data_IF_986096198563
#
_entry.id   IF_986096198563
#
_cell.length_a   1.000
_cell.length_b   1.000
_cell.length_c   1.000
_cell.angle_alpha   90.00
_cell.angle_beta   90.00
_cell.angle_gamma   90.00
#
_symmetry.space_group_name_H-M   'P 1'
#
loop_
_entity.id
_entity.type
_entity.pdbx_description
1 polymer ?
#
# COMPACT_ATOMS: atom_id res chain seq x y z
N UNK A 1 7.13 -11.03 39.05
CA UNK A 1 6.28 -9.39 38.70
C UNK A 1 6.46 -9.94 37.17
N UNK A 2 5.85 -10.16 36.23
CA UNK A 2 5.46 -10.07 34.70
C UNK A 2 5.97 -8.81 34.39
N UNK A 3 7.46 -8.63 33.36
CA UNK A 3 7.35 -7.36 32.57
C UNK A 3 6.58 -7.16 31.92
N UNK A 4 5.93 -5.94 31.96
CA UNK A 4 4.95 -5.40 30.58
C UNK A 4 5.44 -5.88 29.60
N UNK A 5 5.07 -6.08 28.83
CA UNK A 5 6.15 -5.98 26.93
C UNK A 5 5.86 -4.50 26.56
N UNK A 6 6.94 -4.48 25.80
CA UNK A 6 7.42 -3.44 25.28
C UNK A 6 6.45 -3.13 24.11
N UNK A 7 5.40 -2.45 24.10
CA UNK A 7 4.52 -2.23 22.70
C UNK A 7 5.61 -1.96 21.62
N UNK A 8 6.25 -0.81 21.93
CA UNK A 8 7.08 -0.13 20.72
C UNK A 8 7.68 -1.57 20.15
N UNK A 9 8.53 -2.26 20.73
CA UNK A 9 9.14 -3.21 20.33
C UNK A 9 8.16 -4.41 19.48
N UNK A 10 7.29 -4.76 20.14
CA UNK A 10 6.14 -5.72 19.47
C UNK A 10 5.57 -5.04 17.94
N UNK A 11 5.42 -4.12 18.11
CA UNK A 11 4.96 -3.35 16.82
C UNK A 11 6.00 -3.05 15.78
N UNK A 12 7.44 -3.25 16.38
CA UNK A 12 7.96 -2.89 15.34
C UNK A 12 8.88 -4.32 14.57
N UNK A 13 8.50 -5.69 15.33
CA UNK A 13 8.40 -6.35 14.44
C UNK A 13 7.41 -7.09 13.38
N UNK A 14 6.64 -5.76 12.99
CA UNK A 14 6.14 -5.69 11.80
C UNK A 14 6.35 -4.78 10.11
N UNK A 15 7.49 -4.26 11.02
CA UNK A 15 8.00 -2.99 10.35
C UNK A 15 8.69 -3.98 8.77
N UNK A 16 9.33 -4.99 9.20
CA UNK A 16 9.94 -5.93 8.13
C UNK A 16 9.05 -6.41 7.10
N UNK A 17 7.62 -6.57 7.77
CA UNK A 17 7.13 -7.60 7.02
C UNK A 17 6.64 -7.06 5.04
N UNK A 18 7.04 -8.16 4.46
CA UNK A 18 6.96 -7.57 3.14
C UNK A 18 5.39 -7.39 2.53
N UNK A 19 5.27 -6.39 2.58
CA UNK A 19 3.65 -5.86 1.71
C UNK A 19 2.70 -5.03 3.12
N UNK A 20 3.47 -5.08 4.33
CA UNK A 20 2.78 -4.65 5.38
C UNK A 20 3.32 -3.23 5.88
N UNK A 21 2.11 -2.30 6.10
CA UNK A 21 2.13 -1.16 6.60
C UNK A 21 1.57 -1.00 7.80
N UNK A 22 1.77 -1.12 8.84
CA UNK A 22 1.31 -0.95 10.37
C UNK A 22 0.85 0.48 10.83
N UNK A 23 -0.58 0.64 10.39
CA UNK A 23 -1.38 2.09 10.76
C UNK A 23 -0.90 2.44 12.39
N UNK A 24 0.30 3.66 12.54
CA UNK A 24 0.59 3.88 14.19
C UNK A 24 0.05 5.29 13.76
N UNK A 25 -0.02 5.45 15.82
CA UNK A 25 -0.11 7.04 15.77
C UNK A 25 0.93 7.88 14.88
N UNK A 26 1.69 7.55 15.00
CA UNK A 26 2.91 8.37 14.51
C UNK A 26 2.81 8.31 12.82
N UNK A 27 2.18 7.56 12.12
CA UNK A 27 2.27 7.06 10.84
C UNK A 27 0.49 8.33 10.41
N UNK A 28 -0.14 8.26 11.28
CA UNK A 28 -1.38 8.76 11.46
C UNK A 28 -1.17 10.05 11.67
N UNK A 29 -0.36 10.93 12.64
CA UNK A 29 0.26 12.18 12.46
C UNK A 29 1.01 12.60 10.82
N UNK A 30 1.98 11.81 10.68
CA UNK A 30 2.77 12.53 9.68
C UNK A 30 2.10 12.57 8.16
N UNK A 31 0.66 11.80 7.78
CA UNK A 31 -0.34 11.69 6.81
C UNK A 31 -1.40 12.40 7.16
N UNK A 32 -1.43 12.97 8.50
CA UNK A 32 -2.74 14.12 8.59
C UNK A 32 -3.44 15.17 7.64
N UNK A 33 -2.79 15.82 6.93
CA UNK A 33 -2.65 16.98 5.72
C UNK A 33 -3.12 15.85 4.53
N UNK A 34 -2.22 14.74 4.56
CA UNK A 34 -2.48 13.84 3.02
C UNK A 34 -4.19 13.29 3.05
N UNK A 35 -4.29 13.02 4.23
CA UNK A 35 -6.04 12.07 4.60
C UNK A 35 -6.81 13.23 4.63
N UNK A 36 -6.98 14.18 5.49
CA UNK A 36 -7.79 14.92 5.16
C UNK A 36 -7.87 16.21 4.01
N UNK A 37 -6.91 16.07 2.79
CA UNK A 37 -6.92 16.21 1.23
C UNK A 37 -7.90 14.77 0.87
N UNK A 38 -7.53 13.89 1.16
CA UNK A 38 -8.06 12.68 0.11
C UNK A 38 -9.58 12.40 0.97
N UNK A 39 -9.73 13.42 2.23
CA UNK A 39 -11.07 12.90 2.44
C UNK A 39 -12.14 14.49 1.98
N UNK A 40 -11.60 14.90 1.55
CA UNK A 40 -11.99 16.66 0.60
C UNK A 40 -12.84 16.06 -0.23
N UNK A 41 -12.17 15.03 -1.37
CA UNK A 41 -12.59 14.39 -2.47
C UNK A 41 -14.09 13.65 -2.36
N UNK A 42 -14.75 13.82 -0.58
CA UNK A 42 -16.01 13.00 -0.17
C UNK A 42 -16.86 14.45 -1.26
N UNK A 43 -16.66 15.50 -1.17
CA UNK A 43 -17.56 16.39 -1.59
C UNK A 43 -17.72 16.60 -3.33
N UNK A 44 -18.57 16.42 -4.18
CA UNK A 44 -18.98 16.69 -5.86
C UNK A 44 -17.94 17.91 -5.92
N UNK A 45 -17.99 19.13 -4.99
CA UNK A 45 -17.43 20.51 -5.49
C UNK A 45 -16.38 20.69 -5.53
N UNK A 46 -15.43 19.65 -4.95
CA UNK A 46 -14.27 19.76 -4.40
C UNK A 46 -13.23 18.37 -5.62
N UNK A 47 -14.07 17.42 -5.96
CA UNK A 47 -13.90 16.50 -6.86
C UNK A 47 -13.57 17.77 -8.55
N UNK A 48 -14.64 18.17 -8.75
CA UNK A 48 -14.18 19.05 -9.87
C UNK A 48 -12.92 20.04 -9.43
N UNK A 49 -12.95 20.74 -9.06
CA UNK A 49 -11.76 21.66 -8.64
C UNK A 49 -10.67 21.43 -8.99
N UNK A 50 -10.39 19.36 -7.94
CA UNK A 50 -9.40 19.09 -8.40
C UNK A 50 -9.09 18.52 -9.92
N UNK A 51 -10.54 17.98 -10.47
CA UNK A 51 -10.23 17.78 -11.74
C UNK A 51 -9.91 18.92 -12.96
N UNK A 52 -10.05 20.11 -12.57
CA UNK A 52 -9.80 21.10 -13.22
C UNK A 52 -8.43 21.48 -13.07
N UNK A 53 -7.69 21.11 -11.89
CA UNK A 53 -6.35 21.73 -11.51
C UNK A 53 -5.98 21.03 -10.69
N UNK A 54 -5.13 19.79 -10.73
CA UNK A 54 -4.79 18.89 -9.53
C UNK A 54 -3.91 19.69 -8.88
N UNK A 55 -3.06 20.64 -9.63
CA UNK A 55 -1.65 20.97 -8.77
C UNK A 55 -1.98 22.20 -7.70
N UNK A 56 -3.02 22.79 -8.70
CA UNK A 56 -3.37 23.90 -7.84
C UNK A 56 -4.54 23.80 -6.49
N UNK A 57 -4.93 22.54 -6.86
CA UNK A 57 -5.92 22.26 -5.55
C UNK A 57 -4.76 21.73 -4.64
N UNK A 58 -4.21 21.11 -4.76
CA UNK A 58 -3.31 20.79 -3.65
C UNK A 58 -2.30 21.62 -3.08
N UNK A 59 -2.17 22.94 -3.66
CA UNK A 59 -1.42 23.76 -3.64
C UNK A 59 -2.18 24.25 -2.07
N UNK A 60 -3.20 24.75 -2.20
CA UNK A 60 -4.59 24.98 -0.76
C UNK A 60 -3.97 23.49 0.09
N UNK A 61 -3.69 22.63 0.61
CA UNK A 61 -3.29 21.72 1.29
C UNK A 61 -1.41 21.75 1.84
N UNK A 62 -1.74 21.83 3.19
CA UNK A 62 -0.10 21.85 4.12
C UNK A 62 0.73 20.71 4.47
N UNK A 63 0.19 19.47 2.83
CA UNK A 63 1.30 18.67 2.58
C UNK A 63 2.87 18.69 2.41
N UNK A 64 3.41 18.01 2.48
CA UNK A 64 5.16 17.68 1.85
C UNK A 64 5.19 18.08 0.63
N UNK A 65 6.37 18.63 0.33
CA UNK A 65 6.00 18.37 -1.39
C UNK A 65 6.30 16.59 -1.44
N UNK A 66 6.81 15.41 -1.06
CA UNK A 66 6.84 14.39 -1.25
C UNK A 66 5.56 14.03 -1.21
N UNK A 67 4.46 14.17 -0.55
CA UNK A 67 2.87 13.75 -0.43
C UNK A 67 2.34 14.45 -1.63
N UNK A 68 2.69 15.29 -2.21
CA UNK A 68 2.00 16.09 -3.51
C UNK A 68 2.64 15.18 -4.76
N UNK A 69 3.95 15.00 -4.74
CA UNK A 69 4.80 14.45 -5.77
C UNK A 69 3.83 12.88 -5.82
N UNK A 70 3.96 12.71 -4.56
CA UNK A 70 3.45 10.83 -4.77
C UNK A 70 1.41 10.99 -5.22
N UNK A 71 0.94 12.43 -5.04
CA UNK A 71 -0.39 12.24 -5.36
C UNK A 71 -0.67 12.26 -6.69
N UNK A 72 0.28 13.52 -7.24
CA UNK A 72 0.28 13.46 -8.46
C UNK A 72 0.42 12.06 -9.46
N UNK A 73 1.74 11.38 -9.14
CA UNK A 73 2.29 10.22 -9.45
C UNK A 73 1.41 8.80 -9.60
N UNK A 74 0.28 9.34 -8.66
CA UNK A 74 -0.43 7.97 -8.28
C UNK A 74 0.13 6.93 -7.37
N UNK A 75 0.85 7.18 -7.02
CA UNK A 75 2.12 6.40 -6.16
C UNK A 75 1.68 6.29 -4.83
N UNK A 76 0.36 5.17 -4.57
CA UNK A 76 0.07 4.49 -3.96
C UNK A 76 0.53 3.69 -2.43
N UNK A 77 1.79 3.42 -3.49
CA UNK A 77 2.56 2.19 -1.92
C UNK A 77 3.57 3.46 -1.21
N UNK A 78 4.19 4.64 -2.20
CA UNK A 78 4.64 5.75 -1.43
C UNK A 78 4.00 6.74 -0.56
N UNK A 79 2.44 6.66 -1.27
CA UNK A 79 1.24 7.75 -0.23
C UNK A 79 1.48 6.77 1.06
N UNK A 80 0.78 5.29 1.01
CA UNK A 80 1.20 4.26 2.47
C UNK A 80 2.05 4.98 3.29
N UNK A 81 3.43 5.17 2.48
CA UNK A 81 4.90 5.40 3.40
C UNK A 81 5.04 6.49 4.44
N UNK A 82 4.58 7.53 3.29
CA UNK A 82 4.08 9.32 3.94
C UNK A 82 3.21 8.98 4.79
N UNK A 83 2.29 8.24 5.56
CA UNK A 83 1.68 8.29 6.10
C UNK A 83 -0.12 8.22 5.66
N UNK A 84 -0.32 8.17 4.47
CA UNK A 84 -1.46 7.90 4.18
C UNK A 84 -2.22 6.26 4.12
N UNK A 85 -3.38 6.64 4.78
CA UNK A 85 -4.78 5.50 5.18
C UNK A 85 -5.51 4.93 4.02
N UNK A 86 -5.53 3.62 3.82
CA UNK A 86 -5.79 3.18 2.32
C UNK A 86 -7.69 4.00 2.34
N UNK A 87 -7.96 3.55 3.26
CA UNK A 87 -9.34 4.38 3.27
C UNK A 87 -9.66 5.60 2.94
N UNK A 88 -9.26 6.17 3.16
CA UNK A 88 -8.56 8.00 3.08
C UNK A 88 -8.33 7.85 1.29
N UNK A 89 -7.00 7.15 1.12
CA UNK A 89 -6.39 7.15 -0.44
C UNK A 89 -7.90 6.49 -1.53
N UNK A 90 -8.39 5.77 -1.11
CA UNK A 90 -9.64 5.25 -2.26
C UNK A 90 -10.57 6.44 -2.24
N UNK A 91 -10.18 7.77 -1.72
CA UNK A 91 -11.31 8.72 -2.20
C UNK A 91 -10.83 9.43 -3.94
N UNK A 92 -9.11 9.10 -3.78
CA UNK A 92 -8.27 9.49 -4.60
C UNK A 92 -8.38 9.06 -6.04
N UNK A 93 -8.27 7.17 -5.60
CA UNK A 93 -8.45 6.37 -6.94
C UNK A 93 -9.90 6.40 -7.43
N UNK A 94 -10.76 6.42 -6.53
CA UNK A 94 -12.36 6.91 -7.13
C UNK A 94 -12.97 7.91 -8.07
N UNK A 95 -11.65 9.10 -7.11
CA UNK A 95 -12.08 10.31 -8.02
C UNK A 95 -11.72 10.05 -9.45
N UNK A 96 -10.48 9.25 -9.87
CA UNK A 96 -10.16 8.69 -11.23
C UNK A 96 -10.94 7.97 -11.60
N UNK A 97 -11.72 7.65 -11.10
CA UNK A 97 -12.82 6.27 -11.92
C UNK A 97 -12.46 4.93 -11.60
N UNK A 98 -11.15 4.56 -10.92
CA UNK A 98 -10.50 3.39 -10.69
C UNK A 98 -11.41 2.51 -9.12
N UNK A 99 -11.97 0.88 -9.81
CA UNK A 99 -12.38 0.44 -8.75
C UNK A 99 -11.39 0.11 -7.71
N UNK A 100 -11.63 -0.12 -6.63
CA UNK A 100 -10.83 -0.89 -5.03
C UNK A 100 -9.36 -2.01 -5.95
N UNK A 101 -10.09 -2.80 -6.80
CA UNK A 101 -9.31 -4.26 -7.62
C UNK A 101 -8.25 -3.45 -8.53
N UNK A 102 -9.07 -2.38 -9.29
CA UNK A 102 -7.76 -2.33 -9.60
C UNK A 102 -6.70 -1.03 -9.32
N UNK A 103 -6.69 -0.46 -8.45
CA UNK A 103 -6.00 0.52 -8.04
C UNK A 103 -5.38 -0.09 -6.67
N UNK A 104 -5.62 -1.58 -6.22
CA UNK A 104 -4.75 -2.59 -5.65
C UNK A 104 -3.70 -3.54 -6.33
N UNK A 105 -4.19 -3.71 -7.52
CA UNK A 105 -3.14 -4.20 -8.56
C UNK A 105 -2.61 -3.10 -9.05
N UNK A 106 -2.40 -2.02 -9.29
CA UNK A 106 -1.61 -1.40 -9.42
C UNK A 106 -0.21 -1.80 -8.28
N UNK A 107 -0.89 -1.80 -6.81
CA UNK A 107 -0.04 -1.71 -5.75
C UNK A 107 0.89 -2.72 -5.89
N UNK A 108 0.22 -3.83 -6.27
CA UNK A 108 1.13 -4.93 -6.63
C UNK A 108 1.85 -5.38 -7.29
N UNK A 109 1.83 -4.46 -8.49
CA UNK A 109 2.45 -4.98 -9.63
C UNK A 109 2.51 -6.24 -10.76
N UNK A 110 0.61 -5.85 -10.40
CA UNK A 110 0.43 -7.34 -11.10
C UNK A 110 -1.10 -6.40 -12.42
N UNK A 111 -1.03 -7.42 -13.49
CA UNK A 111 -2.43 -7.35 -13.96
C UNK A 111 -3.71 -6.94 -12.78
N UNK A 112 -4.69 -5.98 -13.51
CA UNK A 112 -6.58 -6.61 -12.45
C UNK A 112 -6.86 -8.20 -12.70
N UNK A 113 -6.33 -8.63 -13.98
CA UNK A 113 -6.99 -10.06 -14.34
C UNK A 113 -5.83 -10.76 -13.35
N UNK A 114 -4.81 -10.88 -13.43
CA UNK A 114 -3.65 -11.68 -12.10
C UNK A 114 -4.01 -11.78 -11.05
N UNK A 115 -4.14 -10.07 -10.44
CA UNK A 115 -4.63 -10.11 -9.17
C UNK A 115 -6.14 -10.88 -8.70
N UNK A 116 -7.10 -10.53 -9.74
CA UNK A 116 -8.37 -10.92 -9.48
C UNK A 116 -8.03 -12.62 -9.62
N UNK A 117 -7.43 -13.65 -10.24
CA UNK A 117 -7.23 -14.62 -10.56
C UNK A 117 -6.40 -15.18 -9.09
N UNK A 118 -5.57 -14.49 -8.63
CA UNK A 118 -4.93 -14.68 -7.42
C UNK A 118 -5.69 -15.22 -6.04
N UNK A 119 -6.49 -13.59 -5.89
CA UNK A 119 -7.35 -13.41 -5.02
C UNK A 119 -8.53 -14.97 -4.71
N UNK A 120 -8.91 -14.96 -5.89
CA UNK A 120 -9.89 -15.96 -6.22
C UNK A 120 -9.27 -17.26 -6.12
N UNK A 121 -8.26 -17.48 -6.12
CA UNK A 121 -7.19 -18.96 -5.74
C UNK A 121 -7.13 -18.65 -3.68
N UNK A 122 -7.48 -18.07 -3.77
CA UNK A 122 -7.44 -17.89 -1.61
C UNK A 122 -6.66 -16.96 -1.69
N UNK A 123 -5.58 -15.97 -2.60
CA UNK A 123 -4.29 -15.40 -2.15
C UNK A 123 -3.46 -15.28 -1.96
N UNK A 124 -2.70 -14.56 -1.61
CA UNK A 124 -0.78 -15.12 -1.23
C UNK A 124 -1.32 -16.00 0.10
N UNK A 125 -0.43 -17.38 0.26
CA UNK A 125 -0.29 -18.15 1.12
C UNK A 125 0.71 -17.11 2.18
N UNK A 126 0.36 -16.80 3.42
CA UNK A 126 0.73 -16.46 4.58
C UNK A 126 1.76 -17.19 4.76
N UNK A 127 2.08 -18.75 4.35
CA UNK A 127 3.19 -19.10 4.66
C UNK A 127 4.66 -18.60 4.14
N UNK A 128 5.45 -18.07 4.60
CA UNK A 128 6.91 -17.60 4.61
C UNK A 128 6.92 -16.15 4.28
N UNK A 129 5.22 -15.12 4.41
CA UNK A 129 5.06 -14.20 4.44
C UNK A 129 5.46 -13.06 5.92
N UNK A 130 6.76 -14.16 6.64
CA UNK A 130 7.13 -13.69 8.07
C UNK A 130 8.08 -12.46 7.79
N UNK A 131 8.52 -11.45 8.82
CA UNK A 131 9.43 -10.65 9.25
C UNK A 131 10.42 -11.34 8.45
N UNK A 132 11.53 -9.81 7.62
CA UNK A 132 12.79 -10.73 7.29
C UNK A 132 13.70 -11.27 8.19
N UNK A 133 13.30 -10.49 9.17
CA UNK A 133 14.33 -11.04 10.41
C UNK A 133 14.44 -12.21 10.65
N UNK A 134 13.00 -12.34 11.24
CA UNK A 134 12.49 -13.61 11.94
C UNK A 134 12.68 -14.62 10.53
N UNK A 135 12.78 -14.74 9.34
CA UNK A 135 13.10 -15.94 8.23
C UNK A 135 14.53 -15.97 8.33
N UNK A 136 14.91 -14.88 8.39
CA UNK A 136 16.99 -15.06 8.84
C UNK A 136 16.88 -15.66 9.84
N UNK A 137 16.61 -15.59 10.74
CA UNK A 137 17.34 -16.50 11.97
C UNK A 137 16.46 -17.69 12.24
N UNK A 138 15.45 -18.09 11.31
CA UNK A 138 14.76 -18.99 11.13
C UNK A 138 15.76 -19.94 9.89
N UNK A 139 16.84 -19.40 8.95
CA UNK A 139 17.41 -19.95 8.08
C UNK A 139 16.53 -20.06 6.70
N UNK A 140 15.54 -19.36 6.64
CA UNK A 140 14.70 -19.39 5.52
C UNK A 140 14.94 -18.19 4.50
N UNK A 141 14.79 -18.37 3.11
CA UNK A 141 14.80 -17.36 1.99
C UNK A 141 14.21 -16.57 2.49
N UNK A 142 15.19 -15.21 1.87
CA UNK A 142 13.84 -14.07 2.12
C UNK A 142 12.81 -13.71 1.29
N UNK A 143 11.65 -13.39 1.64
CA UNK A 143 10.48 -13.65 1.08
C UNK A 143 10.54 -13.07 -0.67
N UNK A 144 11.61 -12.07 -0.63
CA UNK A 144 11.78 -11.72 -2.53
C UNK A 144 12.23 -13.13 -2.84
N UNK A 145 12.84 -13.83 -2.70
CA UNK A 145 13.94 -15.27 -3.07
C UNK A 145 12.66 -16.08 -3.38
N UNK A 146 11.83 -16.08 -2.42
CA UNK A 146 10.41 -16.74 -2.43
C UNK A 146 9.52 -16.54 -3.23
N UNK A 147 8.94 -15.57 -3.68
CA UNK A 147 8.24 -14.48 -4.65
C UNK A 147 8.96 -14.70 -6.52
N UNK A 148 10.20 -14.83 -6.14
CA UNK A 148 11.03 -14.98 -7.70
C UNK A 148 10.64 -16.38 -7.93
N UNK A 149 10.95 -17.41 -6.88
CA UNK A 149 10.46 -18.91 -7.07
C UNK A 149 9.53 -19.22 -7.69
N UNK A 150 8.26 -18.75 -6.98
CA UNK A 150 6.87 -18.42 -7.59
C UNK A 150 6.81 -18.12 -9.15
N UNK A 151 7.23 -17.05 -9.21
CA UNK A 151 6.85 -16.42 -10.79
C UNK A 151 7.59 -17.14 -12.01
N UNK A 152 8.43 -17.92 -11.67
CA UNK A 152 9.73 -18.78 -12.37
C UNK A 152 8.87 -20.16 -13.05
N UNK A 153 7.92 -20.63 -12.18
CA UNK A 153 7.66 -21.83 -12.13
C UNK A 153 6.39 -21.88 -13.27
N UNK A 154 5.76 -20.70 -13.53
CA UNK A 154 4.46 -20.54 -14.48
C UNK A 154 4.40 -20.61 -15.90
N UNK A 155 5.59 -21.16 -16.56
CA UNK A 155 6.01 -21.02 -18.18
C UNK A 155 6.57 -21.94 -18.11
N UNK A 156 6.11 -22.98 -18.83
CA UNK A 156 6.33 -24.31 -19.26
C UNK A 156 5.16 -24.96 -19.90
N UNK A 157 4.65 -23.79 -20.49
CA UNK A 157 3.86 -24.24 -21.70
C UNK A 157 4.32 -25.65 -22.98
N UNK A 158 3.90 -27.04 -22.44
CA UNK A 158 4.57 -27.58 -23.43
C UNK A 158 3.92 -27.45 -24.77
N UNK A 159 4.60 -27.29 -25.94
CA UNK A 159 4.08 -27.35 -27.12
C UNK A 159 4.51 -28.69 -27.82
N UNK A 160 2.53 -29.13 -27.55
CA UNK A 160 2.31 -29.97 -28.97
C UNK A 160 0.91 -29.69 -29.62
#
# INVERSE_FOLDING_TARGET
MSAQPDIHAYIAEFDDIPGTRVYTAARARQGYHLNQFAMSLMKAENRERWKADEAAYLADWPMTEAQKDAVLARDYNRLLDLGGNIYFLAKVFSTDGLSFLQAVSTMSGMSTEDYAAMMNAGGRSPDGVRSISANRAAGGATGSEANRAAAGAGNTREDC
#
